data_IF_429597404729
#
_entry.id   IF_429597404729
#
_cell.length_a   1.000
_cell.length_b   1.000
_cell.length_c   1.000
_cell.angle_alpha   90.00
_cell.angle_beta   90.00
_cell.angle_gamma   90.00
#
_symmetry.space_group_name_H-M   'P 1'
#
loop_
_entity.id
_entity.type
_entity.pdbx_description
1 polymer ?
#
# COMPACT_ATOMS: atom_id res chain seq x y z
N UNK A 1 10.01 3.20 81.09
CA UNK A 1 11.14 3.99 80.50
C UNK A 1 10.44 3.68 78.80
N UNK A 2 9.43 3.92 78.53
CA UNK A 2 8.98 4.14 77.29
C UNK A 2 9.65 4.84 76.26
N UNK A 3 10.85 4.66 75.62
CA UNK A 3 10.95 4.78 74.13
C UNK A 3 9.83 4.99 73.11
N UNK A 4 9.64 6.57 72.97
CA UNK A 4 8.47 6.19 71.63
C UNK A 4 9.31 5.95 70.49
N UNK A 5 9.40 5.43 69.50
CA UNK A 5 9.66 4.53 68.49
C UNK A 5 9.38 5.81 67.26
N UNK A 6 10.46 6.36 67.28
CA UNK A 6 10.32 7.54 66.00
C UNK A 6 10.24 6.69 64.72
N UNK A 7 8.59 6.92 63.90
CA UNK A 7 8.82 6.25 62.97
C UNK A 7 9.79 6.88 61.61
N UNK A 8 11.03 5.95 61.31
CA UNK A 8 11.57 6.13 60.51
C UNK A 8 10.89 6.89 59.40
N UNK A 9 10.84 7.50 59.00
CA UNK A 9 10.63 8.65 57.22
C UNK A 9 11.27 8.05 56.69
N UNK A 10 10.46 7.49 55.21
CA UNK A 10 11.09 7.03 54.23
C UNK A 10 10.39 8.30 53.45
N UNK A 11 12.14 8.99 52.01
CA UNK A 11 11.41 10.00 51.31
C UNK A 11 11.62 8.90 49.89
N UNK A 12 10.47 9.19 49.02
CA UNK A 12 10.03 8.72 48.03
C UNK A 12 9.46 9.89 46.75
N UNK A 13 9.29 9.16 45.39
CA UNK A 13 9.19 9.95 44.96
C UNK A 13 7.76 9.69 44.11
N UNK A 14 7.06 9.99 44.18
CA UNK A 14 5.24 9.29 43.51
C UNK A 14 5.29 9.86 42.08
N UNK A 15 4.67 9.47 41.00
CA UNK A 15 4.72 9.83 39.90
C UNK A 15 3.24 9.69 39.37
N UNK A 16 2.08 9.98 38.80
CA UNK A 16 1.13 10.15 38.52
C UNK A 16 0.93 10.71 37.29
N UNK A 17 1.10 10.50 35.48
CA UNK A 17 1.13 10.56 34.55
C UNK A 17 2.14 11.73 34.70
N UNK A 18 1.94 12.38 34.05
CA UNK A 18 2.72 14.12 33.88
C UNK A 18 3.16 14.70 35.55
N UNK A 19 2.38 14.31 36.57
CA UNK A 19 2.41 14.80 37.73
C UNK A 19 3.30 14.18 38.78
N UNK A 20 4.39 14.40 39.75
CA UNK A 20 5.25 13.99 40.26
C UNK A 20 5.32 14.87 41.84
N UNK A 21 5.46 14.30 42.51
CA UNK A 21 5.48 14.64 44.03
C UNK A 21 6.67 14.05 44.86
N UNK A 22 7.72 14.27 45.71
CA UNK A 22 8.92 13.96 46.32
C UNK A 22 8.32 14.14 47.85
N UNK A 23 8.32 13.31 48.51
CA UNK A 23 7.29 13.08 49.56
C UNK A 23 8.50 12.42 51.19
N UNK A 24 8.16 12.72 52.21
CA UNK A 24 8.84 12.08 53.24
C UNK A 24 7.39 12.02 53.85
N UNK A 25 7.47 9.93 53.71
CA UNK A 25 6.30 9.71 54.27
C UNK A 25 7.05 8.66 55.56
N UNK A 26 5.87 8.18 56.92
CA UNK A 26 6.54 6.97 57.78
C UNK A 26 6.25 5.81 57.31
N UNK A 27 7.46 5.36 57.41
CA UNK A 27 8.01 4.10 56.89
C UNK A 27 7.11 2.94 57.32
N UNK A 28 6.32 2.96 58.62
CA UNK A 28 5.89 2.28 59.58
C UNK A 28 4.84 1.67 59.59
N UNK A 29 3.79 2.75 58.82
CA UNK A 29 2.24 2.87 58.45
C UNK A 29 1.81 2.25 57.04
N UNK A 30 0.90 0.80 57.06
CA UNK A 30 0.33 0.23 55.50
C UNK A 30 0.06 1.92 54.59
N UNK A 31 0.26 1.11 53.82
CA UNK A 31 0.63 1.87 52.34
C UNK A 31 -1.04 2.13 52.10
N UNK A 32 -2.24 1.27 52.19
CA UNK A 32 -3.59 1.77 52.55
C UNK A 32 -3.92 3.40 53.26
N UNK A 33 -2.85 3.43 53.99
CA UNK A 33 -3.67 4.43 54.87
C UNK A 33 -3.25 6.03 54.36
N UNK A 34 -1.82 6.07 53.21
CA UNK A 34 -0.97 7.11 52.59
C UNK A 34 -1.91 7.40 51.15
N UNK A 35 -2.34 5.85 50.53
CA UNK A 35 -2.40 6.34 48.98
C UNK A 35 -3.83 7.65 48.96
N UNK A 36 -4.56 7.58 49.90
CA UNK A 36 -5.57 9.36 49.65
C UNK A 36 -4.87 10.00 50.15
N UNK A 37 -4.05 10.74 50.92
CA UNK A 37 -3.28 11.73 51.23
C UNK A 37 -2.32 11.97 49.68
N UNK A 38 -1.39 10.44 49.31
CA UNK A 38 -1.00 10.94 48.10
C UNK A 38 -1.38 11.18 46.66
N UNK A 39 -2.55 10.75 46.43
CA UNK A 39 -3.76 11.00 45.53
C UNK A 39 -4.34 12.64 45.68
N UNK A 40 -4.32 13.20 46.82
CA UNK A 40 -5.10 14.37 46.83
C UNK A 40 -3.90 15.34 46.50
N UNK A 41 -2.81 14.58 47.09
CA UNK A 41 -1.07 16.20 47.06
C UNK A 41 -0.58 15.75 45.14
N UNK A 42 -0.74 14.72 44.51
CA UNK A 42 -0.73 14.60 42.85
C UNK A 42 -1.74 15.62 42.58
N UNK A 43 -3.03 15.86 43.44
CA UNK A 43 -4.07 16.42 42.92
C UNK A 43 -5.48 15.57 41.45
N UNK A 44 -5.18 14.00 41.54
CA UNK A 44 -5.47 13.21 40.96
C UNK A 44 -6.73 12.67 40.91
N UNK A 45 -7.35 12.94 41.95
CA UNK A 45 -8.72 12.85 42.52
C UNK A 45 -10.01 13.34 41.86
N UNK A 46 -9.91 12.45 40.72
CA UNK A 46 -10.85 13.06 39.59
C UNK A 46 -11.90 11.69 40.54
N UNK A 47 -13.43 12.13 40.18
CA UNK A 47 -14.57 11.62 40.36
C UNK A 47 -14.55 10.20 39.46
N UNK A 48 -14.06 10.09 38.99
CA UNK A 48 -14.18 8.57 37.92
C UNK A 48 -13.08 7.76 38.66
N UNK A 49 -11.54 8.38 39.29
CA UNK A 49 -10.72 7.61 39.52
C UNK A 49 -11.00 7.19 41.16
N UNK A 50 -11.68 7.92 41.43
CA UNK A 50 -12.03 8.20 43.74
C UNK A 50 -12.93 6.97 43.64
N UNK A 51 -13.94 6.54 42.74
CA UNK A 51 -14.61 4.99 42.69
C UNK A 51 -13.76 3.90 42.75
N UNK A 52 -12.66 4.16 42.38
CA UNK A 52 -11.79 2.57 41.76
C UNK A 52 -10.40 2.77 42.58
N UNK A 53 -10.11 3.80 43.51
CA UNK A 53 -9.14 3.88 44.32
C UNK A 53 -7.93 3.64 43.13
N UNK A 54 -6.84 4.09 44.42
CA UNK A 54 -4.91 3.59 43.51
C UNK A 54 -4.73 2.27 44.13
N UNK A 55 -3.47 2.12 43.17
CA UNK A 55 -2.18 1.55 43.80
C UNK A 55 -1.21 2.25 43.52
N UNK A 56 0.43 2.03 44.23
CA UNK A 56 1.39 2.10 43.68
C UNK A 56 2.24 1.13 43.28
N UNK A 57 2.42 1.43 42.34
CA UNK A 57 3.53 0.41 41.25
C UNK A 57 4.78 0.97 41.39
N UNK A 58 5.86 -0.24 41.65
CA UNK A 58 7.37 0.00 41.44
C UNK A 58 7.99 -0.16 40.00
N UNK A 59 8.79 0.40 40.05
CA UNK A 59 9.41 0.77 38.20
C UNK A 59 9.84 -0.38 37.90
N UNK A 60 9.78 -1.45 37.92
CA UNK A 60 9.62 -2.69 37.43
C UNK A 60 8.20 -3.55 37.32
N UNK A 61 7.16 -2.78 37.30
CA UNK A 61 5.73 -3.21 37.52
C UNK A 61 5.53 -3.50 38.02
N UNK A 62 5.86 -3.75 39.09
CA UNK A 62 5.15 -4.74 40.08
C UNK A 62 4.29 -3.79 41.36
N UNK A 63 3.41 -4.33 41.92
CA UNK A 63 2.14 -3.95 42.49
C UNK A 63 2.92 -3.60 44.24
N UNK A 64 2.78 -2.68 44.73
CA UNK A 64 2.89 -2.39 46.03
C UNK A 64 1.86 -3.06 46.83
N UNK A 65 1.63 -3.82 47.73
CA UNK A 65 0.77 -4.38 48.27
C UNK A 65 0.50 -3.30 49.59
N UNK A 66 -0.82 -2.78 49.44
CA UNK A 66 -1.40 -2.00 50.29
C UNK A 66 -1.67 -2.48 51.56
N UNK A 67 -1.81 -3.64 51.84
CA UNK A 67 -2.22 -3.61 53.62
C UNK A 67 -1.06 -4.33 54.36
N UNK A 68 0.07 -3.68 53.48
CA UNK A 68 1.60 -4.03 54.43
C UNK A 68 2.52 -2.27 54.26
N UNK A 69 2.90 -2.14 55.07
CA UNK A 69 3.94 -1.30 55.18
C UNK A 69 5.04 -0.94 54.09
N UNK A 70 5.61 0.67 53.78
CA UNK A 70 6.74 0.22 53.12
C UNK A 70 8.24 -0.13 53.42
N UNK A 71 8.33 0.13 54.65
CA UNK A 71 9.51 -0.53 55.18
C UNK A 71 9.54 -1.94 55.42
N UNK A 72 8.80 -2.79 55.61
CA UNK A 72 8.27 -4.20 55.63
C UNK A 72 8.17 -4.55 53.94
N UNK A 73 7.88 -4.15 52.73
CA UNK A 73 8.31 -4.35 51.39
C UNK A 73 9.68 -3.87 50.77
N UNK A 74 10.76 -3.64 51.80
CA UNK A 74 11.94 -2.80 51.17
C UNK A 74 11.84 -2.07 50.32
N UNK A 75 10.93 -0.71 50.62
CA UNK A 75 10.84 0.05 49.81
C UNK A 75 12.21 1.42 50.61
N UNK A 76 13.06 1.43 50.31
CA UNK A 76 14.21 2.51 50.61
C UNK A 76 14.07 3.96 50.30
N UNK A 77 15.07 4.65 50.98
CA UNK A 77 15.11 6.23 50.67
C UNK A 77 15.21 6.12 49.48
N UNK A 78 14.83 7.16 48.01
CA UNK A 78 15.00 7.54 46.96
C UNK A 78 14.30 6.69 45.79
N UNK A 79 12.99 5.82 46.74
CA UNK A 79 12.34 4.65 45.48
C UNK A 79 11.60 6.06 45.13
N UNK A 80 11.11 5.61 43.43
CA UNK A 80 10.21 6.05 43.13
C UNK A 80 9.27 4.95 42.62
N UNK A 81 7.97 5.17 42.79
CA UNK A 81 6.49 4.30 42.77
C UNK A 81 5.48 5.42 41.89
N UNK A 82 4.74 4.30 40.94
CA UNK A 82 3.88 4.82 40.09
C UNK A 82 2.50 4.66 41.29
N UNK A 83 1.78 5.98 41.17
CA UNK A 83 0.23 5.92 41.65
C UNK A 83 -0.27 5.98 40.06
N UNK A 84 -0.99 4.71 40.05
CA UNK A 84 -2.20 4.79 39.21
C UNK A 84 -3.83 4.11 39.75
N UNK A 85 -4.93 4.44 39.03
CA UNK A 85 -6.30 4.26 39.43
C UNK A 85 -6.12 2.88 39.59
N UNK A 86 -6.76 2.36 40.04
CA UNK A 86 -6.91 0.52 40.03
C UNK A 86 -7.97 0.50 38.80
N UNK A 87 -7.46 -0.88 37.88
CA UNK A 87 -7.90 -0.22 37.00
C UNK A 87 -8.90 -1.86 37.32
N UNK A 88 -9.86 -1.40 36.76
CA UNK A 88 -11.24 -2.56 36.66
C UNK A 88 -10.87 -3.61 35.19
N UNK A 89 -9.54 -3.83 35.98
CA UNK A 89 -8.93 -5.28 34.62
C UNK A 89 -9.23 -7.11 35.52
N UNK A 90 -10.39 -6.90 36.71
CA UNK A 90 -10.83 -8.10 36.81
C UNK A 90 -11.55 -8.42 35.78
N UNK A 91 -11.40 -9.59 35.04
CA UNK A 91 -12.13 -10.44 34.35
C UNK A 91 -14.05 -10.41 34.54
N UNK A 92 -14.52 -9.78 33.23
CA UNK A 92 -16.00 -9.62 33.44
C UNK A 92 -16.58 -11.13 34.09
N UNK A 93 -16.83 -11.00 35.13
CA UNK A 93 -17.67 -11.96 36.00
C UNK A 93 -18.94 -11.98 35.12
N UNK A 94 -19.47 -13.16 34.07
CA UNK A 94 -20.63 -12.94 33.02
C UNK A 94 -21.60 -14.00 34.52
N UNK A 95 -23.08 -13.56 34.60
CA UNK A 95 -23.51 -14.58 35.06
C UNK A 95 -24.73 -15.52 34.18
N UNK A 96 -24.84 -14.62 32.83
CA UNK A 96 -25.67 -15.28 31.55
C UNK A 96 -24.10 -15.59 30.66
N UNK A 97 -24.25 -16.76 29.72
CA UNK A 97 -23.58 -17.08 28.80
C UNK A 97 -24.12 -16.54 27.49
N UNK A 98 -25.05 -15.85 27.57
CA UNK A 98 -25.70 -14.92 26.53
C UNK A 98 -25.03 -13.56 26.45
N UNK A 99 -24.82 -12.88 27.62
CA UNK A 99 -23.97 -12.10 27.57
C UNK A 99 -22.59 -11.76 27.36
N UNK A 100 -21.92 -12.84 27.91
CA UNK A 100 -21.07 -13.45 27.66
C UNK A 100 -20.49 -13.50 26.00
N UNK A 101 -20.98 -13.69 25.76
CA UNK A 101 -21.17 -14.35 24.30
C UNK A 101 -21.62 -13.24 23.09
N UNK A 102 -22.31 -12.54 23.69
CA UNK A 102 -23.14 -11.09 23.16
C UNK A 102 -21.69 -10.13 23.35
N UNK A 103 -20.79 -9.72 24.46
CA UNK A 103 -19.95 -8.78 24.38
C UNK A 103 -18.68 -9.72 24.06
N UNK A 104 -18.39 -10.76 23.80
CA UNK A 104 -17.33 -11.35 23.27
C UNK A 104 -17.82 -11.16 21.59
N UNK A 105 -18.79 -11.48 21.30
CA UNK A 105 -19.20 -11.43 19.76
C UNK A 105 -18.80 -9.68 19.51
N UNK A 106 -18.96 -8.70 20.02
CA UNK A 106 -19.41 -7.48 19.63
C UNK A 106 -17.98 -7.05 19.77
N UNK A 107 -17.23 -7.32 20.51
CA UNK A 107 -15.26 -7.08 20.51
C UNK A 107 -14.37 -7.99 20.34
N UNK A 108 -14.70 -9.17 19.61
CA UNK A 108 -14.17 -9.77 18.82
C UNK A 108 -14.25 -9.62 17.14
N UNK A 109 -15.61 -9.55 16.90
CA UNK A 109 -16.12 -9.04 15.50
C UNK A 109 -16.97 -7.68 14.72
N UNK A 110 -16.09 -7.18 14.34
CA UNK A 110 -16.66 -5.57 13.47
C UNK A 110 -17.73 -5.87 12.75
N UNK A 111 -19.41 -5.04 13.51
CA UNK A 111 -20.27 -5.10 12.55
C UNK A 111 -20.35 -4.64 10.80
N UNK A 112 -21.07 -5.39 10.51
CA UNK A 112 -21.51 -5.01 9.23
C UNK A 112 -21.96 -3.47 8.74
N UNK A 113 -21.02 -3.21 8.64
CA UNK A 113 -21.59 -1.04 8.09
C UNK A 113 -22.03 -1.35 6.80
N UNK A 114 -22.84 0.23 6.96
CA UNK A 114 -23.53 0.24 5.32
C UNK A 114 -22.52 0.73 4.55
N UNK A 115 -21.19 0.86 4.97
CA UNK A 115 -19.77 1.87 3.82
C UNK A 115 -19.86 0.30 3.33
N UNK A 116 -19.64 -0.82 4.57
CA UNK A 116 -19.37 -2.46 3.71
C UNK A 116 -20.57 -2.65 2.68
N UNK A 117 -21.49 -2.42 3.02
CA UNK A 117 -22.80 -2.86 1.81
C UNK A 117 -22.45 -1.69 0.66
N UNK A 118 -22.36 -0.85 0.14
CA UNK A 118 -21.59 -0.10 -0.24
C UNK A 118 -20.58 -0.13 -1.19
N UNK A 119 -19.63 -0.25 -0.43
CA UNK A 119 -18.32 -0.88 -1.07
C UNK A 119 -18.68 -2.44 -1.74
N UNK A 120 -19.33 -3.35 -1.13
CA UNK A 120 -19.66 -4.70 -1.88
C UNK A 120 -20.36 -4.07 -3.15
N UNK A 121 -21.73 -3.26 -3.25
CA UNK A 121 -22.51 -3.00 -4.46
C UNK A 121 -21.54 -2.64 -5.49
N UNK A 122 -20.51 -1.48 -4.91
CA UNK A 122 -19.49 -0.90 -6.17
C UNK A 122 -18.81 -2.00 -6.90
N UNK A 123 -18.70 -3.07 -6.09
CA UNK A 123 -17.41 -4.38 -6.27
C UNK A 123 -18.22 -5.31 -7.25
N UNK A 124 -19.24 -5.52 -7.16
CA UNK A 124 -20.40 -6.01 -8.05
C UNK A 124 -20.42 -5.46 -9.17
N UNK A 125 -20.78 -4.06 -9.31
CA UNK A 125 -21.17 -3.60 -10.30
C UNK A 125 -20.20 -3.22 -11.30
N UNK A 126 -18.77 -3.66 -10.58
CA UNK A 126 -17.32 -2.69 -11.25
C UNK A 126 -17.50 -4.51 -12.12
N UNK A 127 -17.59 -5.51 -11.38
CA UNK A 127 -17.78 -6.99 -11.94
C UNK A 127 -18.31 -7.23 -13.58
N UNK A 128 -19.83 -6.90 -12.80
CA UNK A 128 -20.74 -7.03 -13.99
C UNK A 128 -21.14 -5.82 -15.27
N UNK A 129 -20.41 -4.63 -14.52
CA UNK A 129 -19.74 -4.00 -15.88
C UNK A 129 -18.82 -4.43 -16.97
N UNK A 130 -17.50 -5.11 -16.31
CA UNK A 130 -16.64 -5.47 -16.63
C UNK A 130 -17.25 -6.79 -17.49
N UNK A 131 -18.00 -7.26 -17.15
CA UNK A 131 -18.62 -8.59 -17.90
C UNK A 131 -19.56 -8.26 -19.05
N UNK A 132 -20.38 -7.38 -19.20
CA UNK A 132 -20.60 -6.35 -19.95
C UNK A 132 -19.99 -5.70 -20.90
N UNK A 133 -18.53 -5.22 -20.95
CA UNK A 133 -17.49 -4.67 -21.64
C UNK A 133 -17.13 -5.69 -22.68
N UNK A 134 -16.55 -6.91 -21.40
CA UNK A 134 -16.32 -7.91 -22.50
C UNK A 134 -17.41 -8.27 -23.85
N UNK A 135 -18.39 -9.07 -23.40
CA UNK A 135 -19.64 -9.46 -24.03
C UNK A 135 -19.72 -8.40 -25.10
N UNK A 136 -19.42 -6.74 -25.10
CA UNK A 136 -19.19 -5.82 -26.70
C UNK A 136 -18.48 -5.98 -26.88
N UNK A 137 -17.03 -6.42 -26.32
CA UNK A 137 -15.66 -6.76 -27.41
C UNK A 137 -16.13 -8.13 -28.06
N UNK A 138 -16.46 -9.25 -27.23
CA UNK A 138 -17.02 -10.02 -28.49
C UNK A 138 -17.69 -9.94 -29.57
N UNK A 139 -18.66 -8.84 -29.70
CA UNK A 139 -19.63 -8.41 -30.55
C UNK A 139 -19.22 -6.67 -31.72
N UNK A 140 -17.74 -6.64 -31.33
CA UNK A 140 -17.21 -5.02 -32.07
C UNK A 140 -17.39 -5.36 -33.49
N UNK A 141 -17.63 -6.13 -33.83
CA UNK A 141 -18.00 -6.76 -35.42
C UNK A 141 -18.97 -5.85 -35.90
N UNK A 142 -20.20 -6.23 -34.91
CA UNK A 142 -21.23 -5.27 -35.10
C UNK A 142 -21.30 -3.41 -35.10
N UNK A 143 -19.78 -3.25 -35.38
CA UNK A 143 -18.87 -1.89 -35.53
C UNK A 143 -19.95 -0.53 -34.44
N UNK A 144 -20.46 0.20 -35.54
CA UNK A 144 -20.93 1.93 -35.06
C UNK A 144 -21.75 1.28 -33.76
N UNK A 145 -22.45 0.74 -33.57
CA UNK A 145 -23.60 0.15 -32.36
C UNK A 145 -22.56 -0.04 -31.43
N UNK A 146 -21.93 -0.90 -31.03
CA UNK A 146 -20.90 -1.35 -30.58
C UNK A 146 -20.28 -0.35 -29.79
N UNK A 147 -19.55 0.49 -31.08
CA UNK A 147 -18.71 1.64 -30.76
C UNK A 147 -19.91 2.88 -29.81
N UNK A 148 -20.80 2.90 -30.01
CA UNK A 148 -21.62 3.84 -29.49
C UNK A 148 -22.33 3.78 -28.39
N UNK A 149 -22.67 2.27 -28.01
CA UNK A 149 -23.08 1.94 -26.85
C UNK A 149 -21.94 1.87 -25.66
N UNK A 150 -20.98 1.89 -26.05
CA UNK A 150 -19.91 1.39 -24.83
C UNK A 150 -18.85 2.76 -25.17
N UNK A 151 -18.87 3.54 -25.94
CA UNK A 151 -18.74 5.03 -25.52
C UNK A 151 -19.88 5.98 -24.90
N UNK A 152 -21.23 5.48 -24.94
CA UNK A 152 -21.64 6.06 -24.34
C UNK A 152 -21.72 5.45 -22.76
N UNK A 153 -21.37 4.51 -22.45
CA UNK A 153 -21.41 3.75 -21.19
C UNK A 153 -19.46 4.35 -20.75
N UNK A 154 -19.01 4.64 -21.15
CA UNK A 154 -17.80 5.43 -20.59
C UNK A 154 -17.91 6.87 -20.31
N UNK A 155 -18.59 7.40 -20.90
CA UNK A 155 -19.18 8.88 -20.53
C UNK A 155 -19.87 8.59 -19.73
N UNK A 156 -21.30 8.09 -19.15
CA UNK A 156 -22.45 8.04 -18.02
C UNK A 156 -21.47 7.45 -16.66
N UNK A 157 -20.38 6.72 -16.90
CA UNK A 157 -19.60 6.11 -16.16
C UNK A 157 -18.87 6.90 -15.34
N UNK A 158 -18.02 7.72 -15.79
CA UNK A 158 -17.24 9.21 -15.53
C UNK A 158 -18.10 10.18 -15.27
N UNK A 159 -19.02 10.51 -15.54
CA UNK A 159 -20.34 11.61 -15.58
C UNK A 159 -20.91 10.57 -13.56
N UNK A 160 -20.88 9.66 -13.71
CA UNK A 160 -21.67 8.85 -12.52
C UNK A 160 -20.33 8.92 -11.55
N UNK A 161 -19.09 8.58 -11.96
CA UNK A 161 -17.65 9.07 -11.00
C UNK A 161 -17.35 10.28 -10.99
N UNK A 162 -17.72 11.68 -11.57
CA UNK A 162 -17.92 12.76 -11.45
C UNK A 162 -18.91 13.57 -10.27
N UNK A 163 -19.98 12.50 -10.15
CA UNK A 163 -21.39 12.67 -9.23
C UNK A 163 -20.79 12.38 -7.61
N UNK A 164 -20.49 11.07 -7.96
CA UNK A 164 -19.93 10.67 -6.47
C UNK A 164 -18.52 11.16 -5.78
N UNK A 165 -17.51 11.98 -6.51
CA UNK A 165 -16.66 12.55 -6.30
C UNK A 165 -17.03 13.49 -5.60
N UNK A 166 -18.04 14.45 -6.50
CA UNK A 166 -17.70 15.72 -6.07
C UNK A 166 -19.55 15.83 -4.81
N UNK A 167 -20.45 15.48 -5.45
CA UNK A 167 -21.73 15.52 -4.29
C UNK A 167 -21.70 14.57 -3.46
N UNK A 168 -21.62 13.06 -3.49
CA UNK A 168 -21.55 12.12 -2.79
C UNK A 168 -20.39 11.97 -1.81
N UNK A 169 -19.09 12.77 -2.18
CA UNK A 169 -17.75 12.57 -1.51
C UNK A 169 -17.74 11.12 -1.15
N UNK A 170 -17.56 10.15 -2.20
CA UNK A 170 -17.59 8.88 -2.16
C UNK A 170 -16.08 8.34 -3.11
N UNK A 171 -15.02 8.69 -2.57
CA UNK A 171 -13.92 8.85 -4.09
C UNK A 171 -13.17 7.61 -4.13
N UNK A 172 -13.00 6.46 -3.29
CA UNK A 172 -13.28 5.10 -4.10
C UNK A 172 -13.97 4.78 -4.73
N UNK A 173 -15.10 4.79 -4.70
CA UNK A 173 -16.32 4.27 -5.85
C UNK A 173 -16.23 5.26 -7.06
N UNK A 174 -16.35 6.63 -6.98
CA UNK A 174 -15.39 7.79 -8.16
C UNK A 174 -14.37 6.60 -9.20
N UNK A 175 -13.70 6.48 -7.93
CA UNK A 175 -12.50 5.90 -8.34
C UNK A 175 -12.57 4.66 -9.58
N UNK A 176 -13.23 3.45 -9.19
CA UNK A 176 -13.70 2.13 -9.42
C UNK A 176 -14.32 2.59 -10.87
N UNK A 177 -15.51 3.49 -10.23
CA UNK A 177 -15.80 4.00 -11.91
C UNK A 177 -15.27 4.38 -13.35
N UNK A 178 -14.47 5.38 -12.89
CA UNK A 178 -13.65 6.10 -13.90
C UNK A 178 -12.95 4.70 -14.16
N UNK A 179 -12.37 4.38 -13.52
CA UNK A 179 -11.17 3.13 -14.04
C UNK A 179 -12.21 2.30 -15.23
N UNK A 180 -13.30 1.80 -14.97
CA UNK A 180 -14.44 0.93 -15.27
C UNK A 180 -14.29 1.55 -17.13
N UNK A 181 -14.89 3.14 -16.59
CA UNK A 181 -15.03 3.76 -18.22
C UNK A 181 -14.11 3.65 -19.09
N UNK A 182 -13.28 3.62 -18.59
CA UNK A 182 -11.05 3.32 -19.46
C UNK A 182 -11.49 2.23 -20.37
N UNK A 183 -12.19 1.25 -19.47
CA UNK A 183 -12.43 -0.66 -20.25
C UNK A 183 -13.61 0.20 -21.23
N UNK A 184 -14.36 0.62 -21.05
CA UNK A 184 -15.23 0.53 -22.11
C UNK A 184 -15.06 1.83 -23.13
N UNK A 185 -14.55 2.80 -22.84
CA UNK A 185 -13.56 3.79 -24.35
C UNK A 185 -12.31 2.60 -25.05
N UNK A 186 -11.65 1.77 -24.45
CA UNK A 186 -11.47 0.66 -24.98
C UNK A 186 -11.92 -0.23 -26.02
N UNK A 187 -12.85 -0.81 -25.67
CA UNK A 187 -14.07 -1.32 -25.89
C UNK A 187 -15.01 -0.88 -27.16
N UNK A 188 -15.02 0.56 -26.98
CA UNK A 188 -15.59 1.42 -27.85
C UNK A 188 -14.64 1.94 -29.08
N UNK A 189 -13.21 1.93 -29.16
CA UNK A 189 -12.40 2.38 -29.93
C UNK A 189 -12.02 0.80 -31.01
N UNK A 190 -12.13 -0.12 -30.49
CA UNK A 190 -11.81 -1.29 -30.92
C UNK A 190 -13.29 -1.53 -31.78
N UNK A 191 -14.12 -1.09 -31.66
CA UNK A 191 -15.69 -1.13 -31.85
C UNK A 191 -15.64 -0.12 -32.98
N UNK A 192 -15.00 0.92 -33.02
CA UNK A 192 -15.04 2.07 -34.36
C UNK A 192 -14.49 1.94 -35.94
N UNK A 193 -14.08 0.52 -36.05
CA UNK A 193 -13.27 0.17 -37.14
C UNK A 193 -12.95 -1.21 -36.68
N UNK A 194 -14.49 -1.96 -37.34
CA UNK A 194 -14.41 -3.27 -37.48
C UNK A 194 -13.57 -4.23 -37.89
N UNK A 195 -12.78 -3.90 -39.02
CA UNK A 195 -12.20 -4.61 -39.68
C UNK A 195 -10.51 -4.40 -39.63
N UNK A 196 -10.58 -3.18 -38.63
CA UNK A 196 -8.85 -3.36 -38.50
C UNK A 196 -8.48 -4.21 -37.17
N UNK A 197 -7.32 -4.75 -37.86
CA UNK A 197 -6.35 -5.69 -36.97
C UNK A 197 -6.45 -4.80 -35.69
N UNK A 198 -6.71 -6.02 -34.24
CA UNK A 198 -6.80 -5.53 -33.16
C UNK A 198 -4.67 -4.98 -32.35
N UNK A 199 -4.06 -5.46 -32.87
CA UNK A 199 -2.38 -5.42 -33.35
C UNK A 199 -2.40 -4.51 -34.57
N UNK A 200 -1.88 -3.24 -33.71
CA UNK A 200 -2.01 -1.86 -35.01
C UNK A 200 -2.97 -0.66 -35.01
N UNK A 201 -3.70 -0.93 -36.59
CA UNK A 201 -4.58 0.70 -36.22
C UNK A 201 -5.83 0.35 -34.98
N UNK A 202 -5.94 -1.24 -35.23
CA UNK A 202 -7.52 -0.90 -34.07
C UNK A 202 -6.43 -0.52 -32.59
N UNK A 203 -5.72 -0.74 -32.28
CA UNK A 203 -4.57 -0.50 -31.14
C UNK A 203 -4.94 1.34 -30.57
N UNK A 204 -4.83 1.58 -31.55
CA UNK A 204 -4.58 3.02 -31.73
C UNK A 204 -5.88 3.80 -31.64
N UNK A 205 -6.91 3.54 -32.09
CA UNK A 205 -8.32 3.93 -31.93
C UNK A 205 -8.60 3.10 -30.54
N UNK A 206 -8.31 2.51 -29.74
CA UNK A 206 -8.57 1.63 -28.47
C UNK A 206 -7.69 2.86 -27.23
N UNK A 207 -6.58 3.07 -27.90
CA UNK A 207 -5.67 4.07 -27.11
C UNK A 207 -5.87 5.18 -27.03
N UNK A 208 -6.87 6.00 -27.56
CA UNK A 208 -7.14 7.74 -28.44
C UNK A 208 -8.70 7.40 -27.56
N UNK A 209 -9.37 6.20 -27.32
CA UNK A 209 -10.20 6.22 -26.26
C UNK A 209 -9.88 6.27 -24.77
N UNK A 210 -9.04 5.00 -24.48
CA UNK A 210 -8.53 5.18 -23.36
C UNK A 210 -8.16 6.58 -22.78
N UNK A 211 -6.93 7.54 -23.41
CA UNK A 211 -6.21 8.01 -23.21
C UNK A 211 -7.12 9.69 -22.60
N UNK A 212 -8.67 10.10 -23.57
CA UNK A 212 -9.56 10.77 -23.95
C UNK A 212 -9.91 10.27 -22.20
N UNK A 213 -10.41 9.31 -22.33
CA UNK A 213 -11.64 8.88 -21.10
C UNK A 213 -10.74 9.14 -19.68
N UNK A 214 -9.45 8.55 -19.57
CA UNK A 214 -8.44 8.26 -18.65
C UNK A 214 -8.17 9.76 -18.43
N UNK A 215 -7.65 10.75 -19.36
CA UNK A 215 -7.97 11.90 -18.98
C UNK A 215 -9.32 12.56 -18.15
N UNK A 216 -9.97 12.86 -18.76
CA UNK A 216 -11.88 12.84 -18.39
C UNK A 216 -11.91 12.11 -16.59
N UNK A 217 -11.28 11.34 -16.73
CA UNK A 217 -11.58 10.37 -15.19
C UNK A 217 -10.72 10.67 -14.43
N UNK A 218 -9.39 10.95 -14.48
CA UNK A 218 -8.38 11.69 -13.54
C UNK A 218 -9.16 13.37 -13.08
N UNK A 219 -9.55 14.25 -14.27
CA UNK A 219 -10.16 15.31 -13.85
C UNK A 219 -11.60 15.15 -12.73
N UNK A 220 -12.46 14.06 -13.26
CA UNK A 220 -13.66 13.37 -12.43
C UNK A 220 -13.86 13.11 -11.08
N UNK A 221 -12.32 12.62 -11.01
CA UNK A 221 -12.43 12.67 -9.59
C UNK A 221 -11.25 13.34 -8.29
N UNK A 222 -11.89 13.48 -7.28
CA UNK A 222 -11.27 14.17 -6.25
C UNK A 222 -9.82 13.93 -5.70
N UNK A 223 -9.80 12.52 -5.13
CA UNK A 223 -8.38 11.68 -4.81
C UNK A 223 -8.19 10.91 -5.77
N UNK A 224 -6.91 10.85 -6.07
CA UNK A 224 -6.38 9.35 -6.76
C UNK A 224 -6.48 9.97 -7.82
N UNK A 225 -6.58 10.92 -8.27
CA UNK A 225 -6.12 11.35 -9.93
C UNK A 225 -4.68 11.06 -10.48
N UNK A 226 -3.76 10.82 -10.17
CA UNK A 226 -3.06 10.37 -11.01
C UNK A 226 -2.66 8.72 -11.01
N UNK A 227 -3.19 7.86 -10.08
CA UNK A 227 -3.36 6.94 -10.31
C UNK A 227 -4.63 6.64 -11.80
N UNK A 228 -5.97 7.41 -11.22
CA UNK A 228 -6.92 7.08 -12.79
C UNK A 228 -5.79 7.98 -13.89
N UNK A 229 -5.27 9.10 -13.86
CA UNK A 229 -4.51 9.24 -14.80
C UNK A 229 -3.21 8.18 -15.66
N UNK A 230 -3.21 7.20 -14.57
CA UNK A 230 -2.07 6.08 -15.27
C UNK A 230 -2.96 5.83 -16.61
N UNK A 231 -4.19 5.42 -16.18
CA UNK A 231 -4.81 4.75 -17.53
C UNK A 231 -4.85 5.33 -18.91
N UNK A 232 -4.21 6.90 -18.62
CA UNK A 232 -4.34 7.46 -19.61
C UNK A 232 -2.62 7.23 -20.68
N UNK A 233 -1.62 6.96 -19.48
CA UNK A 233 -0.84 7.18 -19.77
C UNK A 233 -0.51 5.21 -20.23
N UNK A 234 -1.25 4.83 -20.17
CA UNK A 234 -1.57 3.25 -21.00
C UNK A 234 -2.03 3.14 -22.70
N UNK A 235 -3.15 4.77 -22.33
CA UNK A 235 -3.78 4.51 -23.15
C UNK A 235 -3.01 5.24 -24.44
N UNK A 236 -2.16 5.96 -24.14
CA UNK A 236 -1.11 6.82 -24.87
C UNK A 236 -0.03 5.63 -25.62
N UNK A 237 0.49 4.80 -24.71
CA UNK A 237 1.30 3.25 -25.27
C UNK A 237 0.58 3.17 -26.10
N UNK A 238 -0.57 2.46 -26.41
CA UNK A 238 -1.37 1.86 -27.07
C UNK A 238 -1.51 2.58 -28.16
N UNK A 239 -1.90 3.88 -28.21
CA UNK A 239 -1.90 4.85 -29.22
C UNK A 239 -0.47 4.77 -29.99
N UNK A 240 0.83 4.80 -29.17
CA UNK A 240 2.16 5.00 -29.48
C UNK A 240 2.03 3.66 -30.45
N UNK A 241 2.44 1.95 -29.71
CA UNK A 241 2.17 0.96 -30.44
C UNK A 241 1.33 1.05 -31.91
N UNK A 242 0.16 1.39 -31.52
CA UNK A 242 -0.65 1.42 -33.19
C UNK A 242 -0.58 2.61 -33.93
N UNK A 243 -0.23 3.38 -33.81
CA UNK A 243 0.62 4.95 -34.64
C UNK A 243 2.04 4.00 -35.25
N UNK A 244 3.01 3.88 -35.01
CA UNK A 244 4.27 3.35 -34.78
C UNK A 244 4.08 2.55 -35.84
N UNK A 245 3.44 1.12 -35.64
CA UNK A 245 2.96 0.19 -36.49
C UNK A 245 1.92 -0.05 -37.78
N UNK A 246 0.93 1.45 -37.42
CA UNK A 246 0.06 1.47 -38.66
C UNK A 246 0.53 2.31 -39.87
N UNK A 247 1.17 3.83 -39.04
CA UNK A 247 1.49 4.66 -39.88
C UNK A 247 2.93 4.98 -40.59
N UNK A 248 3.60 4.47 -39.24
CA UNK A 248 5.09 4.05 -39.58
C UNK A 248 5.43 2.92 -40.55
N UNK A 249 5.06 2.24 -40.21
CA UNK A 249 5.15 0.43 -40.70
C UNK A 249 6.11 -0.06 -40.19
N UNK A 250 6.68 0.00 -39.12
CA UNK A 250 7.59 -0.55 -38.01
C UNK A 250 7.10 -1.83 -37.71
N UNK A 251 8.06 -3.23 -37.49
CA UNK A 251 7.14 -4.18 -36.59
C UNK A 251 6.59 -4.36 -35.59
N UNK A 252 5.62 -4.48 -34.96
CA UNK A 252 5.11 -4.47 -33.81
C UNK A 252 6.33 -5.32 -32.54
N UNK A 253 6.52 -6.36 -33.24
CA UNK A 253 7.75 -6.56 -31.69
C UNK A 253 8.47 -5.37 -31.35
N UNK A 254 9.29 -5.01 -32.69
CA UNK A 254 10.23 -3.51 -32.52
C UNK A 254 9.88 -2.94 -31.16
N UNK A 255 8.30 -2.32 -31.43
CA UNK A 255 7.95 -1.24 -31.03
C UNK A 255 7.28 -1.40 -29.59
N UNK A 256 6.74 -3.30 -29.48
CA UNK A 256 6.60 -3.64 -27.97
C UNK A 256 7.49 -3.96 -27.20
N UNK A 257 9.17 -4.02 -27.68
CA UNK A 257 10.14 -4.36 -27.03
C UNK A 257 10.61 -3.06 -26.39
N UNK A 258 10.63 -2.05 -27.36
CA UNK A 258 11.04 -0.86 -26.49
C UNK A 258 10.26 0.04 -25.75
N UNK A 259 9.08 -0.73 -25.88
CA UNK A 259 7.91 0.57 -25.26
C UNK A 259 7.95 -0.30 -24.00
N UNK A 260 8.29 -2.18 -23.76
CA UNK A 260 8.59 -2.52 -22.45
C UNK A 260 9.40 -2.13 -21.72
N UNK A 261 10.47 -2.01 -22.56
CA UNK A 261 11.95 -1.99 -21.81
C UNK A 261 12.01 -0.31 -21.57
N UNK A 262 11.81 0.26 -21.85
CA UNK A 262 11.16 2.19 -21.03
C UNK A 262 10.50 2.28 -20.56
N UNK A 263 9.50 1.31 -20.18
CA UNK A 263 8.07 1.31 -19.46
C UNK A 263 9.27 0.54 -17.96
N UNK A 264 10.16 -0.55 -17.92
CA UNK A 264 10.69 -1.45 -16.94
C UNK A 264 11.67 -0.17 -16.46
N UNK A 265 12.16 0.50 -17.17
CA UNK A 265 12.99 1.66 -16.33
C UNK A 265 12.74 2.70 -15.72
N UNK A 266 11.51 2.88 -16.24
CA UNK A 266 10.90 3.78 -15.57
C UNK A 266 10.04 3.58 -14.42
N UNK A 267 9.44 2.23 -14.74
CA UNK A 267 8.58 1.83 -13.53
C UNK A 267 9.70 1.66 -12.37
N UNK A 268 11.44 1.21 -12.46
CA UNK A 268 12.32 0.98 -11.41
C UNK A 268 13.05 1.74 -11.13
N UNK A 269 13.76 2.70 -12.10
CA UNK A 269 14.38 4.04 -11.98
C UNK A 269 14.12 5.16 -11.32
N UNK A 270 13.30 5.50 -11.74
CA UNK A 270 12.44 7.13 -11.46
C UNK A 270 12.46 7.24 -10.15
N UNK A 271 11.75 6.45 -9.39
CA UNK A 271 11.67 6.24 -8.20
C UNK A 271 13.04 7.02 -7.29
N UNK A 272 13.78 6.48 -7.66
CA UNK A 272 15.40 6.68 -7.23
C UNK A 272 15.79 8.05 -7.71
N UNK A 273 15.51 8.63 -9.30
CA UNK A 273 15.53 10.00 -9.43
C UNK A 273 14.99 10.93 -8.83
N UNK A 274 13.73 10.64 -8.33
CA UNK A 274 12.78 11.76 -7.76
C UNK A 274 13.05 12.17 -6.29
N UNK A 275 14.02 10.85 -5.56
CA UNK A 275 14.33 10.93 -4.61
C UNK A 275 16.02 11.97 -4.38
N UNK A 276 16.63 11.45 -5.26
CA UNK A 276 17.72 12.08 -5.36
C UNK A 276 17.59 13.72 -6.06
N UNK A 277 16.62 13.87 -6.71
CA UNK A 277 16.06 15.63 -7.06
C UNK A 277 15.36 15.81 -6.05
N UNK A 278 15.08 15.29 -4.89
CA UNK A 278 13.74 15.98 -4.33
C UNK A 278 14.83 17.01 -3.09
N UNK A 279 14.61 18.48 -3.31
CA UNK A 279 15.26 19.33 -2.81
C UNK A 279 14.88 19.42 -1.50
N UNK A 280 14.30 18.38 -0.89
CA UNK A 280 14.16 18.19 0.66
C UNK A 280 15.69 18.17 1.39
N UNK A 281 16.59 18.59 1.26
CA UNK A 281 17.89 19.13 1.65
C UNK A 281 17.90 19.64 3.29
N UNK A 282 17.67 18.84 3.92
CA UNK A 282 18.30 18.99 5.42
C UNK A 282 19.76 19.58 4.99
N UNK A 283 19.69 20.82 5.44
CA UNK A 283 20.74 21.64 5.90
C UNK A 283 21.28 21.51 7.15
N UNK A 284 22.13 20.28 6.76
CA UNK A 284 22.89 19.49 8.45
C UNK A 284 23.79 21.29 8.78
N UNK A 285 23.60 21.69 10.17
CA UNK A 285 24.59 22.43 10.05
C UNK A 285 26.54 22.03 10.22
N UNK A 286 26.73 22.28 9.20
CA UNK A 286 28.19 22.18 8.93
C UNK A 286 29.36 23.25 10.01
N UNK A 287 29.07 24.16 10.43
CA UNK A 287 29.90 25.33 11.34
C UNK A 287 28.80 25.17 12.78
N UNK A 288 29.46 25.53 13.83
CA UNK A 288 29.25 25.87 14.71
C UNK A 288 28.40 27.00 15.13
N UNK A 289 28.56 27.91 13.88
CA UNK A 289 28.33 29.23 13.22
C UNK A 289 26.85 29.02 12.97
N UNK A 290 26.71 27.81 12.22
CA UNK A 290 25.32 27.66 11.42
C UNK A 290 24.37 27.32 12.15
N UNK A 291 24.88 26.21 13.64
CA UNK A 291 24.41 25.83 14.95
C UNK A 291 23.21 26.80 15.49
N UNK A 292 23.86 27.64 15.59
CA UNK A 292 23.19 29.28 16.39
C UNK A 292 22.57 29.94 15.13
N UNK A 293 22.80 29.83 14.25
CA UNK A 293 21.31 30.42 13.05
C UNK A 293 19.96 30.35 13.24
N UNK A 294 19.28 31.30 12.88
CA UNK A 294 17.90 30.88 12.95
C UNK A 294 17.06 29.91 11.85
N UNK A 295 17.00 28.47 12.52
CA UNK A 295 16.35 27.55 11.31
C UNK A 295 15.11 28.42 10.47
N UNK A 296 14.94 28.35 9.31
CA UNK A 296 13.87 28.84 8.55
C UNK A 296 12.43 28.04 9.60
N UNK A 297 11.14 28.25 9.47
CA UNK A 297 9.89 27.55 10.32
C UNK A 297 9.58 26.75 9.09
N UNK A 298 9.97 25.29 9.32
CA UNK A 298 9.08 24.68 8.24
C UNK A 298 7.69 24.19 8.46
N UNK A 299 7.12 24.86 7.42
CA UNK A 299 5.85 24.77 7.33
C UNK A 299 5.22 23.28 7.10
N UNK A 300 4.90 22.71 8.25
CA UNK A 300 4.50 21.48 8.16
C UNK A 300 3.24 20.80 7.22
N UNK A 301 2.35 21.65 6.74
CA UNK A 301 1.25 21.62 5.91
C UNK A 301 1.98 21.38 4.38
N UNK A 302 3.12 22.00 4.46
CA UNK A 302 3.50 22.15 2.73
C UNK A 302 4.72 20.74 2.51
N UNK A 303 5.21 20.49 3.64
CA UNK A 303 6.34 18.80 3.48
C UNK A 303 4.96 17.56 3.20
N UNK A 304 3.84 17.92 4.19
CA UNK A 304 2.71 16.66 4.04
C UNK A 304 2.29 16.68 2.54
N UNK A 305 1.63 17.89 2.27
CA UNK A 305 1.27 18.22 0.23
C UNK A 305 2.34 17.05 -0.34
N UNK A 306 3.33 17.97 0.07
CA UNK A 306 4.90 17.47 -1.22
C UNK A 306 4.76 15.83 -1.38
N UNK A 307 5.04 15.28 0.08
CA UNK A 307 5.15 13.90 0.44
C UNK A 307 3.65 13.17 0.08
N UNK A 308 2.83 13.74 0.12
CA UNK A 308 1.77 13.13 -0.33
C UNK A 308 1.62 12.96 -2.19
N UNK A 309 2.08 14.23 -2.61
CA UNK A 309 1.93 14.35 -3.97
C UNK A 309 2.90 13.28 -4.59
N UNK A 310 4.46 13.06 -3.78
CA UNK A 310 4.93 12.39 -4.29
C UNK A 310 5.26 10.52 -4.34
N UNK A 311 4.51 10.36 -3.53
CA UNK A 311 3.52 9.15 -3.20
C UNK A 311 2.74 9.09 -3.92
N UNK A 312 1.62 9.45 -4.09
CA UNK A 312 0.68 9.35 -5.41
C UNK A 312 1.20 8.98 -6.79
N UNK A 313 2.39 9.91 -6.86
CA UNK A 313 3.01 9.88 -8.30
C UNK A 313 4.07 8.49 -8.22
N UNK A 314 4.39 7.89 -7.38
CA UNK A 314 5.07 7.16 -7.53
C UNK A 314 4.12 5.86 -7.36
N UNK A 315 2.95 5.53 -6.77
CA UNK A 315 1.76 4.86 -7.04
C UNK A 315 1.41 4.56 -8.42
N UNK A 316 0.89 5.86 -9.30
CA UNK A 316 0.74 5.74 -10.52
C UNK A 316 1.78 5.59 -11.48
N UNK A 317 3.11 6.03 -11.27
CA UNK A 317 4.01 5.38 -12.13
C UNK A 317 4.19 3.77 -11.72
N UNK A 318 3.84 3.03 -10.53
CA UNK A 318 4.31 1.94 -10.75
C UNK A 318 3.09 1.19 -11.37
N UNK A 319 1.36 1.86 -11.30
CA UNK A 319 0.61 1.21 -12.44
C UNK A 319 0.35 1.45 -13.38
N UNK A 320 0.76 2.78 -14.22
CA UNK A 320 0.92 2.40 -15.34
C UNK A 320 2.16 2.08 -15.83
N UNK A 321 3.59 1.43 -15.38
CA UNK A 321 4.36 0.90 -15.99
C UNK A 321 4.18 -0.37 -15.89
N UNK A 322 3.38 -1.34 -14.87
CA UNK A 322 3.24 -2.54 -15.14
C UNK A 322 2.53 -2.76 -15.90
N UNK A 323 1.14 -1.67 -16.03
CA UNK A 323 0.21 -2.19 -17.09
C UNK A 323 0.37 -2.00 -18.71
N UNK A 324 1.50 -1.14 -18.89
CA UNK A 324 2.31 -0.80 -19.94
C UNK A 324 3.38 -2.34 -20.57
N UNK A 325 3.49 -2.83 -19.22
CA UNK A 325 4.67 -3.85 -19.65
C UNK A 325 3.75 -5.30 -19.73
N UNK A 326 2.50 -5.45 -18.92
CA UNK A 326 1.25 -6.25 -19.36
C UNK A 326 0.82 -5.98 -20.86
N UNK A 327 1.27 -5.05 -21.20
CA UNK A 327 -0.01 -4.59 -22.58
C UNK A 327 1.03 -5.16 -23.66
N UNK A 328 2.16 -5.27 -23.28
CA UNK A 328 3.05 -5.54 -24.26
C UNK A 328 3.66 -7.01 -24.62
N UNK A 329 3.77 -7.42 -23.27
CA UNK A 329 3.86 -9.36 -22.97
C UNK A 329 3.34 -9.87 -24.39
N UNK A 330 1.81 -10.24 -24.56
CA UNK A 330 1.17 -11.01 -25.46
C UNK A 330 2.38 -10.96 -27.08
N UNK A 331 2.78 -10.04 -27.45
CA UNK A 331 3.33 -9.64 -28.65
C UNK A 331 4.66 -9.85 -28.50
N UNK A 332 5.41 -9.79 -27.29
CA UNK A 332 6.96 -10.26 -26.87
C UNK A 332 6.98 -12.10 -26.79
N UNK A 333 6.20 -12.24 -26.53
CA UNK A 333 6.17 -13.77 -26.06
C UNK A 333 5.97 -14.57 -27.53
N UNK A 334 4.67 -13.55 -28.31
CA UNK A 334 4.55 -14.54 -29.80
C UNK A 334 5.95 -14.33 -30.28
N UNK A 335 7.17 -13.84 -30.13
CA UNK A 335 8.13 -13.36 -31.13
C UNK A 335 8.99 -14.54 -30.82
N UNK A 336 8.75 -15.47 -29.70
CA UNK A 336 9.72 -16.72 -29.40
C UNK A 336 10.27 -16.29 -27.99
N UNK A 337 11.37 -17.25 -27.63
CA UNK A 337 11.93 -17.52 -26.34
C UNK A 337 12.79 -16.72 -26.33
N UNK A 338 13.69 -15.55 -26.64
CA UNK A 338 14.05 -14.33 -26.35
C UNK A 338 12.64 -13.34 -25.96
N UNK A 339 11.76 -13.40 -26.62
CA UNK A 339 11.00 -12.17 -26.48
C UNK A 339 9.95 -12.49 -25.02
N UNK A 340 9.73 -13.65 -25.01
CA UNK A 340 9.37 -14.16 -23.70
C UNK A 340 10.20 -14.62 -22.52
N UNK A 341 11.58 -14.48 -22.77
CA UNK A 341 12.66 -14.42 -21.68
C UNK A 341 12.37 -12.57 -21.51
N UNK A 342 12.30 -11.84 -22.17
CA UNK A 342 12.67 -10.59 -21.71
C UNK A 342 11.20 -9.67 -20.94
N UNK A 343 9.97 -10.80 -21.12
CA UNK A 343 8.64 -10.57 -20.70
C UNK A 343 9.10 -10.80 -19.07
N UNK A 344 9.73 -12.35 -18.53
CA UNK A 344 9.63 -12.73 -17.41
C UNK A 344 10.55 -12.33 -16.49
N UNK A 345 12.08 -11.69 -17.11
CA UNK A 345 12.81 -10.88 -16.63
C UNK A 345 12.53 -9.54 -16.16
N UNK A 346 11.79 -8.65 -17.00
CA UNK A 346 11.01 -7.63 -16.50
C UNK A 346 10.18 -7.94 -15.64
N UNK A 347 9.49 -8.81 -15.43
CA UNK A 347 8.51 -8.57 -13.90
C UNK A 347 8.70 -9.11 -12.70
N UNK A 348 10.33 -10.12 -12.70
CA UNK A 348 10.96 -11.23 -11.67
C UNK A 348 11.78 -9.24 -11.23
N UNK A 349 12.13 -8.31 -12.28
CA UNK A 349 12.93 -7.26 -11.67
C UNK A 349 11.89 -6.57 -11.08
N UNK A 350 10.68 -6.16 -11.29
CA UNK A 350 9.78 -5.63 -11.18
C UNK A 350 9.40 -6.46 -9.36
N UNK A 351 9.43 -7.15 -9.42
CA UNK A 351 8.95 -8.12 -7.96
C UNK A 351 10.28 -7.83 -6.70
N UNK A 352 11.54 -7.71 -7.63
CA UNK A 352 12.59 -7.85 -7.04
C UNK A 352 12.76 -6.52 -5.80
N UNK A 353 12.56 -5.16 -6.80
CA UNK A 353 12.43 -4.20 -6.25
C UNK A 353 11.52 -3.88 -5.08
N UNK A 354 10.23 -4.46 -4.94
CA UNK A 354 9.35 -4.03 -3.58
C UNK A 354 10.60 -4.18 -2.28
N UNK A 355 11.55 -4.81 -2.48
CA UNK A 355 12.35 -4.39 -0.95
C UNK A 355 12.77 -3.36 -0.70
N UNK A 356 12.83 -2.92 -1.98
CA UNK A 356 13.50 -0.86 -1.73
C UNK A 356 12.08 -0.39 -1.54
N UNK A 357 11.06 -0.51 -1.60
CA UNK A 357 9.94 -0.07 -1.12
C UNK A 357 9.67 -0.25 0.23
N UNK A 358 9.32 1.21 0.88
CA UNK A 358 9.16 1.24 2.38
C UNK A 358 7.27 1.36 2.63
N UNK A 359 6.80 1.59 1.49
CA UNK A 359 5.02 1.72 2.04
C UNK A 359 4.57 0.11 1.29
N UNK A 360 3.70 0.18 2.00
CA UNK A 360 2.46 -1.35 1.90
C UNK A 360 1.69 -1.29 0.47
N UNK A 361 1.60 0.34 0.41
CA UNK A 361 0.97 0.32 -1.30
C UNK A 361 1.90 0.44 -2.04
N UNK A 362 2.93 0.90 -2.06
CA UNK A 362 4.21 0.50 -3.46
C UNK A 362 4.66 -0.97 -4.12
N UNK A 363 4.90 -1.70 -2.34
CA UNK A 363 4.83 -2.98 -2.08
C UNK A 363 3.97 -3.84 -3.09
N UNK A 364 2.70 -3.26 -2.78
CA UNK A 364 1.26 -4.07 -3.32
C UNK A 364 1.58 -4.04 -4.75
N UNK A 365 1.34 -2.48 -4.86
CA UNK A 365 1.75 -2.33 -6.78
C UNK A 365 2.58 -3.17 -7.62
N UNK A 366 3.66 -3.05 -7.25
CA UNK A 366 4.79 -4.03 -7.87
C UNK A 366 4.70 -5.07 -7.48
N UNK A 367 4.21 -5.97 -6.44
CA UNK A 367 3.72 -7.29 -6.62
C UNK A 367 2.97 -8.15 -6.97
N UNK A 368 1.62 -7.27 -7.11
CA UNK A 368 0.58 -7.41 -8.20
C UNK A 368 0.88 -7.25 -9.51
N UNK A 369 1.68 -5.85 -9.86
CA UNK A 369 2.36 -6.02 -11.41
C UNK A 369 3.16 -7.21 -11.98
N UNK A 370 3.71 -7.51 -10.95
CA UNK A 370 4.92 -8.28 -11.10
C UNK A 370 4.31 -9.75 -11.32
N UNK A 371 3.35 -10.20 -10.45
CA UNK A 371 2.55 -11.89 -10.58
C UNK A 371 1.78 -11.35 -11.42
N UNK A 372 0.76 -10.64 -11.58
CA UNK A 372 0.06 -10.28 -12.97
C UNK A 372 0.62 -10.53 -14.49
N UNK A 373 1.47 -9.80 -14.33
CA UNK A 373 2.79 -9.75 -15.37
C UNK A 373 3.12 -11.19 -15.67
N UNK A 374 3.28 -12.27 -14.71
CA UNK A 374 4.57 -13.38 -14.97
C UNK A 374 2.92 -14.55 -15.26
N UNK A 375 2.06 -14.30 -14.92
CA UNK A 375 0.91 -14.80 -15.38
C UNK A 375 0.23 -15.07 -16.46
N UNK A 376 0.58 -14.04 -17.33
CA UNK A 376 0.25 -12.78 -18.31
C UNK A 376 1.08 -13.38 -19.43
N UNK A 377 2.17 -13.08 -18.64
CA UNK A 377 3.51 -13.95 -19.89
C UNK A 377 3.43 -15.75 -19.93
N UNK A 378 2.94 -16.28 -18.66
CA UNK A 378 2.92 -17.54 -18.87
C UNK A 378 1.70 -17.69 -19.98
N UNK A 379 0.11 -17.23 -19.62
CA UNK A 379 -0.75 -17.69 -20.31
C UNK A 379 -0.68 -17.81 -21.74
N UNK A 380 0.30 -16.21 -22.28
CA UNK A 380 0.26 -16.23 -23.40
C UNK A 380 1.40 -16.98 -23.54
N UNK A 381 2.04 -17.67 -23.11
CA UNK A 381 3.09 -18.53 -23.78
C UNK A 381 2.58 -19.54 -24.01
N UNK A 382 1.43 -20.53 -22.68
CA UNK A 382 0.98 -21.54 -23.47
C UNK A 382 0.02 -21.67 -24.38
N UNK A 383 -0.28 -20.68 -24.41
CA UNK A 383 -1.49 -20.33 -25.84
C UNK A 383 -1.02 -20.14 -27.07
N UNK A 384 0.42 -19.81 -27.28
CA UNK A 384 1.17 -19.15 -28.49
C UNK A 384 2.39 -20.59 -28.38
N UNK A 385 2.89 -21.09 -27.34
CA UNK A 385 3.97 -22.29 -27.71
C UNK A 385 3.58 -23.27 -26.63
N UNK A 386 2.26 -24.27 -27.48
CA UNK A 386 2.27 -25.68 -26.64
C UNK A 386 3.07 -26.52 -26.22
N UNK A 387 4.20 -26.23 -27.15
CA UNK A 387 5.41 -27.44 -26.56
C UNK A 387 6.10 -27.11 -24.92
N UNK A 388 5.86 -25.56 -24.57
CA UNK A 388 6.15 -24.94 -23.88
C UNK A 388 5.50 -25.50 -22.23
N UNK A 389 4.27 -26.00 -22.68
CA UNK A 389 3.72 -26.08 -21.20
C UNK A 389 3.81 -26.87 -20.22
N UNK A 390 4.37 -27.63 -20.44
CA UNK A 390 5.34 -28.89 -19.34
C UNK A 390 6.36 -27.90 -18.46
N UNK A 391 7.14 -27.44 -19.74
CA UNK A 391 8.41 -26.64 -18.82
C UNK A 391 7.99 -25.35 -18.41
N UNK A 392 6.70 -24.93 -18.31
CA UNK A 392 6.26 -23.78 -18.06
C UNK A 392 5.62 -24.12 -16.73
N UNK A 393 4.39 -25.30 -16.44
CA UNK A 393 4.30 -25.59 -15.37
C UNK A 393 5.27 -26.39 -14.28
N UNK A 394 6.57 -26.78 -15.08
CA UNK A 394 7.45 -27.21 -13.95
C UNK A 394 7.99 -25.78 -13.39
N UNK A 395 8.06 -24.67 -14.23
CA UNK A 395 8.95 -23.36 -13.39
C UNK A 395 8.11 -22.89 -12.85
N UNK A 396 6.93 -22.79 -13.18
CA UNK A 396 5.86 -22.19 -12.41
C UNK A 396 5.69 -23.16 -10.96
N UNK A 397 5.63 -24.28 -10.90
CA UNK A 397 5.57 -24.86 -9.66
C UNK A 397 6.69 -24.55 -9.05
N UNK A 398 7.56 -24.74 -9.60
CA UNK A 398 9.22 -24.46 -8.84
C UNK A 398 9.43 -23.21 -8.01
N UNK A 399 8.89 -21.75 -8.67
CA UNK A 399 9.18 -20.82 -8.31
C UNK A 399 8.24 -20.35 -6.96
N UNK A 400 6.56 -20.94 -7.20
CA UNK A 400 5.58 -21.56 -5.93
C UNK A 400 6.82 -21.92 -5.16
N UNK A 401 7.12 -22.74 -5.43
CA UNK A 401 7.91 -23.77 -4.08
C UNK A 401 9.19 -22.77 -3.49
N UNK A 402 9.70 -22.49 -4.55
CA UNK A 402 10.92 -21.33 -3.89
C UNK A 402 10.44 -19.84 -2.93
N UNK A 403 9.12 -19.71 -3.24
CA UNK A 403 8.42 -18.55 -2.60
C UNK A 403 7.96 -18.84 -1.28
N UNK A 404 6.98 -20.07 -1.21
CA UNK A 404 6.83 -20.87 -0.29
C UNK A 404 8.17 -21.51 1.20
N UNK A 405 8.77 -21.90 0.68
CA UNK A 405 10.06 -22.13 1.43
C UNK A 405 10.57 -21.53 1.92
N UNK A 406 10.62 -19.69 1.53
CA UNK A 406 11.34 -18.88 1.49
C UNK A 406 10.64 -18.05 2.91
N UNK A 407 9.78 -17.90 2.11
CA UNK A 407 8.43 -17.17 2.83
C UNK A 407 8.13 -17.85 4.50
N UNK A 408 7.77 -18.91 4.54
CA UNK A 408 7.18 -20.24 5.24
C UNK A 408 8.02 -20.80 6.19
N UNK A 409 9.24 -21.43 5.55
CA UNK A 409 10.30 -22.15 5.84
C UNK A 409 11.26 -21.68 6.76
N UNK A 410 11.96 -20.43 6.16
CA UNK A 410 12.85 -19.88 6.15
C UNK A 410 12.64 -18.53 6.56
N UNK A 411 11.57 -17.91 7.52
CA UNK A 411 11.66 -16.66 8.09
C UNK A 411 12.82 -16.00 8.23
N UNK A 412 13.86 -16.49 8.77
CA UNK A 412 14.97 -15.96 8.83
C UNK A 412 15.97 -15.63 8.04
N UNK A 413 15.56 -14.43 7.71
CA UNK A 413 16.56 -13.90 5.90
C UNK A 413 17.32 -13.25 6.56
N UNK A 414 18.74 -14.17 5.59
CA UNK A 414 20.26 -14.15 5.61
C UNK A 414 20.31 -12.73 4.70
N UNK A 415 21.30 -11.82 5.17
CA UNK A 415 21.89 -10.81 4.62
C UNK A 415 22.40 -11.21 3.46
N UNK A 416 22.82 -12.03 3.03
CA UNK A 416 23.45 -13.11 1.58
C UNK A 416 22.15 -12.98 0.83
N UNK A 417 20.92 -13.68 0.98
CA UNK A 417 19.83 -13.46 0.12
C UNK A 417 19.36 -12.65 -0.35
N UNK A 418 19.53 -11.43 0.97
CA UNK A 418 19.23 -9.91 0.51
C UNK A 418 20.38 -9.43 -0.79
N UNK A 419 21.30 -9.83 -1.14
CA UNK A 419 22.79 -9.52 -1.83
C UNK A 419 22.27 -10.41 -3.01
N UNK A 420 21.96 -11.48 -3.09
CA UNK A 420 21.59 -12.28 -3.95
C UNK A 420 20.82 -11.66 -5.07
N UNK A 421 19.61 -11.21 -4.14
CA UNK A 421 18.48 -10.44 -4.92
C UNK A 421 19.26 -9.04 -5.69
N UNK A 422 19.96 -8.24 -4.86
CA UNK A 422 20.45 -7.04 -5.52
C UNK A 422 21.31 -7.43 -6.53
N UNK A 423 22.06 -8.45 -6.83
CA UNK A 423 22.64 -8.72 -8.34
C UNK A 423 21.77 -9.42 -9.09
N UNK A 424 20.87 -9.63 -8.82
CA UNK A 424 19.87 -10.16 -9.67
C UNK A 424 18.69 -9.37 -10.61
N UNK A 425 18.71 -8.42 -9.01
CA UNK A 425 17.92 -7.23 -9.58
C UNK A 425 19.03 -6.19 -10.45
N UNK A 426 19.89 -5.72 -10.56
CA UNK A 426 20.86 -5.76 -10.94
C UNK A 426 21.30 -5.81 -12.74
N UNK A 427 21.85 -7.14 -12.69
CA UNK A 427 21.72 -8.07 -13.33
C UNK A 427 20.69 -8.22 -14.85
N UNK A 428 19.24 -8.26 -14.33
CA UNK A 428 18.30 -8.33 -14.72
C UNK A 428 17.81 -6.95 -15.44
N UNK A 429 18.01 -6.05 -14.64
CA UNK A 429 17.64 -4.64 -15.59
C UNK A 429 18.78 -4.12 -16.84
N UNK A 430 19.98 -4.57 -16.88
CA UNK A 430 21.47 -4.73 -17.10
C UNK A 430 20.82 -5.61 -18.83
N UNK A 431 20.14 -6.92 -18.19
CA UNK A 431 20.11 -8.20 -19.50
C UNK A 431 19.03 -7.39 -20.39
N UNK A 432 17.53 -6.75 -19.79
CA UNK A 432 16.62 -6.11 -20.74
C UNK A 432 17.03 -5.64 -22.21
N UNK A 433 18.33 -4.53 -22.35
CA UNK A 433 18.54 -4.07 -23.67
C UNK A 433 19.06 -5.87 -24.68
N UNK A 434 20.10 -6.00 -23.85
CA UNK A 434 19.95 -7.22 -25.30
C UNK A 434 19.27 -8.47 -25.10
N UNK A 435 18.66 -8.52 -23.91
CA UNK A 435 17.30 -9.52 -24.73
C UNK A 435 16.15 -8.71 -25.48
N UNK A 436 16.06 -7.57 -25.30
CA UNK A 436 14.84 -6.83 -26.27
C UNK A 436 15.89 -6.68 -27.84
N UNK A 437 17.47 -6.68 -28.24
CA UNK A 437 17.90 -6.59 -29.08
C UNK A 437 17.38 -7.70 -29.81
N UNK A 438 18.03 -9.38 -29.09
CA UNK A 438 18.03 -10.26 -29.74
C UNK A 438 16.51 -10.69 -29.98
N UNK A 439 15.25 -10.23 -29.22
CA UNK A 439 14.07 -10.76 -29.35
C UNK A 439 13.61 -9.74 -30.76
N UNK A 440 14.37 -8.53 -31.49
CA UNK A 440 14.36 -7.89 -32.37
C UNK A 440 14.87 -8.59 -33.75
N UNK A 441 15.42 -9.38 -33.23
CA UNK A 441 16.50 -10.02 -34.24
C UNK A 441 18.03 -9.41 -34.55
N UNK A 442 18.19 -7.87 -34.21
CA UNK A 442 19.42 -6.91 -34.23
C UNK A 442 20.95 -8.05 -34.13
N UNK A 443 20.77 -8.83 -32.79
CA UNK A 443 21.50 -9.97 -32.14
C UNK A 443 21.10 -11.38 -33.23
#
# INVERSE_FOLDING_TARGET
MSQSAAASLVRLSVSSGTRRADLGIPGSIPVAEIIPDLARELGVLEPHSASLGYRLMRADGSTVDSDRSLAAQGIEDGSVLALEPNRVDGDKVYDDVVEAVADLVETQFTPWTAANSAGTAVGASVVLFVAAAYALFTARDSGLLVAALSGACALLLVGAAAVLAHVRKQPAAAVALALTGVVYAVVAGYAAVPEARLWGEGLLYAGAGATVVGLLGAVAVTRHRLLVGSTAVLGLAMVVLGALTHTVGWDMTTVAAATFVVAALVGNVLPWVGISTSRLTTHPPKTDLEIFEDVPEVQREDVRRQVAAGHELMVALGVASSAVMVLCTPQLVSSGAAGALLAFVGFVVTLLRTRHSRTRTTVLIAMVGGIVGIAAASVAAAQTHPDWRPLLALGLAGAAAVVVALALVLPRTRVQLGRVADAVEGVGLVALLPLAAFAVGLL
#
